data_IF_870431666151
#
_entry.id   IF_870431666151
#
_cell.length_a   1.000
_cell.length_b   1.000
_cell.length_c   1.000
_cell.angle_alpha   90.00
_cell.angle_beta   90.00
_cell.angle_gamma   90.00
#
_symmetry.space_group_name_H-M   'P 1'
#
loop_
_entity.id
_entity.type
_entity.pdbx_description
1 polymer ?
#
# COMPACT_ATOMS: atom_id res chain seq x y z
N UNK A 1 12.32 -6.82 10.39
CA UNK A 1 10.90 -7.06 9.99
C UNK A 1 10.21 -8.06 10.02
N UNK A 2 9.17 -8.21 10.71
CA UNK A 2 8.23 -10.18 10.92
C UNK A 2 8.41 -10.99 9.64
N UNK A 3 9.03 -11.98 10.05
CA UNK A 3 9.00 -13.12 9.21
C UNK A 3 7.45 -13.49 8.48
N UNK A 4 7.35 -13.02 7.45
CA UNK A 4 6.04 -12.95 6.59
C UNK A 4 6.44 -14.00 5.49
N UNK A 5 5.82 -15.35 5.52
CA UNK A 5 5.73 -15.90 4.71
C UNK A 5 4.84 -15.52 3.40
N UNK A 6 5.78 -15.21 2.32
CA UNK A 6 4.88 -14.59 0.88
C UNK A 6 3.80 -15.38 0.32
N UNK A 7 3.83 -16.97 0.51
CA UNK A 7 2.94 -17.58 -0.28
C UNK A 7 1.41 -17.92 0.31
N UNK A 8 2.14 -17.75 1.89
CA UNK A 8 1.02 -18.31 2.93
C UNK A 8 0.50 -16.48 3.13
N UNK A 9 0.88 -15.42 2.78
CA UNK A 9 0.33 -14.33 2.93
C UNK A 9 -0.61 -14.24 1.43
N UNK A 10 -0.04 -14.31 0.65
CA UNK A 10 -1.12 -14.20 -0.86
C UNK A 10 -2.23 -15.05 -0.83
N UNK A 11 -2.14 -15.91 0.15
CA UNK A 11 -3.01 -17.17 0.15
C UNK A 11 -4.65 -16.62 1.01
N UNK A 12 -4.26 -16.34 2.24
CA UNK A 12 -4.78 -15.60 3.38
C UNK A 12 -5.45 -14.08 2.34
N UNK A 13 -5.18 -13.52 1.89
CA UNK A 13 -5.10 -12.27 1.38
C UNK A 13 -6.45 -12.57 0.20
N UNK A 14 -5.79 -13.72 -0.48
CA UNK A 14 -6.62 -13.96 -1.51
C UNK A 14 -8.44 -14.35 -1.12
N UNK A 15 -8.55 -15.22 0.36
CA UNK A 15 -9.54 -15.24 0.82
C UNK A 15 -10.44 -14.11 1.24
N UNK A 16 -9.94 -13.14 1.56
CA UNK A 16 -11.15 -11.92 1.47
C UNK A 16 -11.73 -11.56 -0.06
N UNK A 17 -11.38 -12.06 -1.08
CA UNK A 17 -12.34 -12.10 -2.49
C UNK A 17 -13.56 -12.43 -2.31
N UNK A 18 -14.01 -12.88 -1.40
CA UNK A 18 -15.38 -13.82 -1.55
C UNK A 18 -16.49 -12.22 -0.62
N UNK A 19 -15.42 -11.02 -0.04
CA UNK A 19 -16.18 -10.02 0.69
C UNK A 19 -16.02 -8.95 -0.30
N UNK A 20 -17.02 -8.15 -0.60
CA UNK A 20 -17.01 -6.75 -1.28
C UNK A 20 -16.12 -5.87 -0.98
N UNK A 21 -15.97 -4.82 -1.91
CA UNK A 21 -15.03 -3.98 -1.12
C UNK A 21 -16.00 -2.79 -1.25
N UNK A 22 -16.37 -2.62 0.34
CA UNK A 22 -17.02 -1.27 0.48
C UNK A 22 -16.26 -1.18 1.57
N UNK A 23 -16.09 0.35 2.13
CA UNK A 23 -16.06 1.12 2.83
C UNK A 23 -17.10 1.14 3.91
N UNK A 24 -18.27 2.33 3.63
CA UNK A 24 -19.49 2.39 4.05
C UNK A 24 -19.50 3.34 5.03
N UNK A 25 -18.48 3.77 5.33
CA UNK A 25 -18.21 5.06 6.08
C UNK A 25 -16.80 5.41 5.87
N UNK A 26 -16.23 6.71 6.21
CA UNK A 26 -15.04 7.64 6.59
C UNK A 26 -14.30 6.75 7.32
N UNK A 27 -12.86 6.09 7.20
CA UNK A 27 -12.25 5.71 8.03
C UNK A 27 -11.92 6.80 8.88
N UNK A 28 -12.46 6.60 10.90
CA UNK A 28 -12.73 7.45 11.65
C UNK A 28 -12.11 6.98 13.11
N UNK A 29 -11.49 7.32 14.01
CA UNK A 29 -10.81 7.28 15.54
C UNK A 29 -11.71 5.84 16.44
N UNK A 30 -12.50 5.73 16.31
CA UNK A 30 -13.68 5.43 16.88
C UNK A 30 -12.96 3.70 16.27
N UNK A 31 -13.69 3.54 14.92
CA UNK A 31 -13.99 2.16 14.39
C UNK A 31 -11.85 1.85 14.44
N UNK A 32 -11.33 2.75 14.15
CA UNK A 32 -10.01 2.55 14.40
C UNK A 32 -9.17 1.76 15.51
N UNK A 33 -9.85 2.52 16.89
CA UNK A 33 -9.29 2.08 17.56
C UNK A 33 -9.77 0.54 18.16
N UNK A 34 -11.15 0.48 18.02
CA UNK A 34 -11.84 -1.04 18.07
C UNK A 34 -11.59 -2.15 16.95
N UNK A 35 -10.84 -1.62 15.92
CA UNK A 35 -10.23 -2.90 15.11
C UNK A 35 -8.30 -2.95 14.92
N UNK A 36 -7.96 -2.18 16.23
CA UNK A 36 -6.92 -2.65 16.32
C UNK A 36 -6.28 -4.27 16.16
N UNK A 37 -6.81 -4.76 16.24
CA UNK A 37 -6.04 -6.17 16.53
C UNK A 37 -5.81 -6.60 15.10
N UNK A 38 -6.50 -6.02 13.86
CA UNK A 38 -6.05 -6.43 12.28
C UNK A 38 -4.26 -6.53 12.60
N UNK A 39 -3.84 -5.78 13.28
CA UNK A 39 -2.53 -5.53 12.92
C UNK A 39 -1.60 -6.57 13.31
N UNK A 40 -2.10 -7.41 14.44
CA UNK A 40 -1.82 -8.74 14.59
C UNK A 40 -2.35 -10.01 14.42
N UNK A 41 -3.25 -10.01 13.28
CA UNK A 41 -3.73 -11.05 12.65
C UNK A 41 -3.25 -11.45 11.64
N UNK A 42 -2.88 -12.49 11.13
CA UNK A 42 -2.18 -13.11 9.82
C UNK A 42 -3.32 -14.18 9.37
N UNK A 43 -3.85 -14.69 9.50
CA UNK A 43 -5.08 -15.56 8.88
C UNK A 43 -6.36 -15.04 8.97
N UNK A 44 -7.00 -14.95 7.39
CA UNK A 44 -8.63 -15.00 7.67
C UNK A 44 -9.74 -15.04 8.11
N UNK A 45 -10.01 -16.54 8.98
CA UNK A 45 -10.46 -17.16 9.76
C UNK A 45 -10.52 -16.56 10.87
N UNK A 46 -8.95 -16.12 11.39
CA UNK A 46 -8.83 -14.99 12.95
C UNK A 46 -9.50 -14.09 12.79
N UNK A 47 -9.65 -13.19 11.38
CA UNK A 47 -10.18 -11.86 11.62
C UNK A 47 -11.47 -11.55 11.96
N UNK A 48 -11.78 -13.00 10.97
CA UNK A 48 -13.61 -13.33 10.91
C UNK A 48 -14.28 -13.31 11.86
N UNK A 49 -13.37 -14.39 13.30
CA UNK A 49 -13.76 -14.85 14.53
C UNK A 49 -13.67 -13.42 15.38
N UNK A 50 -12.46 -12.69 15.46
CA UNK A 50 -12.39 -11.52 15.65
C UNK A 50 -13.51 -10.18 16.04
N UNK A 51 -13.55 -10.05 14.29
CA UNK A 51 -14.47 -9.05 13.61
C UNK A 51 -16.16 -9.37 14.71
N UNK A 52 -16.73 -11.19 14.82
CA UNK A 52 -17.68 -11.32 15.89
C UNK A 52 -18.19 -10.75 16.77
N UNK A 53 -16.76 -11.55 17.58
CA UNK A 53 -16.20 -10.93 18.89
C UNK A 53 -16.97 -9.69 19.38
N UNK A 54 -16.32 -8.90 18.61
CA UNK A 54 -15.78 -7.26 19.17
C UNK A 54 -17.48 -7.05 18.40
N UNK A 55 -18.11 -7.43 17.01
CA UNK A 55 -19.32 -6.86 17.09
C UNK A 55 -20.69 -6.99 17.90
N UNK A 56 -20.49 -8.30 18.45
CA UNK A 56 -21.25 -8.87 19.88
C UNK A 56 -21.19 -7.74 20.82
N UNK A 57 -19.88 -7.84 21.29
CA UNK A 57 -19.39 -6.78 22.62
C UNK A 57 -19.65 -5.30 22.81
N UNK A 58 -19.48 -4.97 21.34
CA UNK A 58 -19.58 -3.82 21.43
C UNK A 58 -21.39 -3.18 20.91
N UNK A 59 -21.74 -4.05 20.59
CA UNK A 59 -23.45 -4.08 20.46
C UNK A 59 -23.60 -2.94 18.64
N UNK A 60 -22.42 -3.50 17.76
CA UNK A 60 -22.17 -2.79 16.56
C UNK A 60 -22.51 -3.84 15.34
N UNK A 61 -22.88 -2.78 14.04
CA UNK A 61 -23.24 -3.53 12.67
C UNK A 61 -22.32 -4.54 12.39
N UNK A 62 -22.34 -5.80 12.23
CA UNK A 62 -21.38 -6.61 12.26
C UNK A 62 -21.20 -6.77 10.77
N UNK A 63 -21.75 -6.59 9.89
CA UNK A 63 -21.29 -6.82 8.44
C UNK A 63 -20.61 -5.35 8.06
N UNK A 64 -21.26 -3.94 8.78
CA UNK A 64 -20.49 -2.83 8.39
C UNK A 64 -19.19 -2.66 9.09
N UNK A 65 -19.08 -3.12 10.30
CA UNK A 65 -17.72 -3.93 10.90
C UNK A 65 -16.62 -4.72 10.14
N UNK A 66 -17.07 -5.70 9.72
CA UNK A 66 -16.58 -7.22 9.01
C UNK A 66 -15.65 -5.74 7.47
N UNK A 67 -16.25 -5.08 6.70
CA UNK A 67 -16.79 -4.61 5.65
C UNK A 67 -14.82 -3.77 6.51
N UNK A 68 -15.58 -2.73 7.39
CA UNK A 68 -14.22 -1.96 7.64
C UNK A 68 -13.25 -2.50 7.85
N UNK A 69 -13.08 -3.87 8.91
CA UNK A 69 -12.00 -4.43 9.43
C UNK A 69 -11.21 -5.02 8.44
N UNK A 70 -11.98 -6.17 7.70
CA UNK A 70 -11.49 -6.74 5.72
C UNK A 70 -10.46 -5.56 5.43
N UNK A 71 -11.11 -4.26 5.41
CA UNK A 71 -10.25 -3.56 4.03
C UNK A 71 -8.74 -3.06 5.17
N UNK A 72 -9.11 -2.99 6.08
CA UNK A 72 -8.18 -1.89 6.98
C UNK A 72 -7.05 -3.12 6.98
N UNK A 73 -7.14 -4.52 7.30
CA UNK A 73 -6.55 -5.78 7.28
C UNK A 73 -5.97 -5.95 5.95
N UNK A 74 -6.57 -5.78 4.53
CA UNK A 74 -6.10 -5.99 3.55
C UNK A 74 -4.89 -5.46 2.97
N UNK A 75 -5.63 -4.20 3.54
CA UNK A 75 -4.61 -2.60 2.86
C UNK A 75 -3.13 -2.93 3.70
N UNK A 76 -3.46 -2.86 5.25
CA UNK A 76 -1.51 -3.51 5.77
C UNK A 76 -1.16 -4.42 5.51
N UNK A 77 -1.87 -5.36 5.15
CA UNK A 77 -1.01 -7.02 5.15
C UNK A 77 -0.38 -7.05 4.10
N UNK A 78 -1.46 -6.32 2.73
CA UNK A 78 -0.71 -6.56 1.48
C UNK A 78 0.69 -5.35 1.30
N UNK A 79 0.42 -4.08 1.73
CA UNK A 79 1.99 -3.00 2.30
C UNK A 79 2.99 -3.61 2.91
N UNK A 80 2.81 -4.76 4.49
CA UNK A 80 3.89 -5.80 4.67
C UNK A 80 4.02 -6.29 4.04
N UNK A 81 3.72 -6.85 3.06
CA UNK A 81 4.33 -7.93 2.19
C UNK A 81 5.02 -7.32 1.19
N UNK A 82 4.48 -6.30 0.72
CA UNK A 82 5.13 -5.60 -0.48
C UNK A 82 6.56 -4.56 0.25
N UNK A 83 6.78 -4.35 1.43
CA UNK A 83 8.03 -3.83 1.86
C UNK A 83 8.90 -5.36 2.59
N UNK A 84 8.38 -6.46 2.53
CA UNK A 84 9.25 -7.48 2.76
C UNK A 84 9.30 -8.40 1.12
N UNK A 85 9.30 -7.92 0.35
CA UNK A 85 9.43 -8.15 -1.24
C UNK A 85 10.42 -7.05 -1.00
N UNK A 86 10.23 -5.84 -1.02
CA UNK A 86 11.56 -5.38 -1.12
C UNK A 86 12.46 -5.69 -0.59
N UNK A 87 12.52 -5.69 0.82
CA UNK A 87 13.70 -5.79 1.76
C UNK A 87 14.82 -7.33 1.43
N UNK A 88 13.88 -7.89 0.80
CA UNK A 88 14.41 -9.08 0.59
C UNK A 88 15.12 -9.28 -1.08
N UNK A 89 15.15 -8.08 -1.92
CA UNK A 89 15.75 -7.67 -3.08
C UNK A 89 17.10 -7.70 -2.86
N UNK A 90 18.13 -8.76 -2.98
CA UNK A 90 19.59 -7.75 -2.84
C UNK A 90 20.37 -6.58 -3.22
N UNK A 91 19.27 -5.50 -3.97
CA UNK A 91 19.57 -4.34 -4.93
C UNK A 91 18.81 -3.21 -3.45
N UNK A 92 18.55 -4.02 -2.91
CA UNK A 92 17.82 -2.92 -1.71
C UNK A 92 18.56 -3.48 -0.22
N UNK A 93 18.55 -1.98 0.24
CA UNK A 93 18.90 -1.91 1.58
C UNK A 93 17.52 -1.42 2.57
N UNK A 94 17.29 -2.31 3.44
CA UNK A 94 15.81 -1.98 4.27
C UNK A 94 16.46 -0.86 5.26
N UNK A 95 15.79 -0.02 6.16
CA UNK A 95 15.90 0.79 7.06
C UNK A 95 15.90 0.34 8.17
N UNK A 96 16.87 0.37 8.89
CA UNK A 96 17.41 -0.17 10.17
C UNK A 96 16.70 0.48 11.16
N UNK A 97 16.06 1.85 11.25
CA UNK A 97 15.92 2.62 11.76
C UNK A 97 14.11 2.69 12.34
N UNK A 98 13.49 2.07 13.20
CA UNK A 98 11.60 1.74 13.79
C UNK A 98 11.52 3.02 13.99
N UNK A 99 12.66 4.26 14.31
CA UNK A 99 12.41 5.77 14.51
C UNK A 99 11.60 6.30 13.65
N UNK A 100 12.79 6.07 12.51
CA UNK A 100 12.18 7.33 11.10
C UNK A 100 11.23 6.23 10.38
N UNK A 101 10.05 7.14 10.54
CA UNK A 101 8.70 6.89 9.82
C UNK A 101 8.49 6.90 8.30
N UNK A 102 9.73 7.83 8.09
CA UNK A 102 9.69 8.39 6.56
C UNK A 102 10.62 7.36 5.28
N UNK A 103 11.14 6.49 5.58
CA UNK A 103 11.61 5.68 4.80
C UNK A 103 11.48 4.30 5.41
N UNK A 104 11.15 3.33 4.17
CA UNK A 104 11.17 1.74 4.74
C UNK A 104 12.56 1.13 4.21
N UNK A 105 13.37 2.07 2.95
CA UNK A 105 14.39 1.01 2.33
C UNK A 105 14.85 2.08 1.48
N UNK A 106 16.23 1.61 1.52
CA UNK A 106 17.29 2.54 0.32
C UNK A 106 17.63 1.89 -1.00
N UNK A 107 17.27 2.32 -2.07
CA UNK A 107 17.80 1.61 -3.51
C UNK A 107 18.99 2.87 -4.05
N UNK A 108 20.64 2.12 -4.07
CA UNK A 108 21.40 3.04 -5.11
C UNK A 108 21.87 4.23 -3.75
N UNK A 109 21.13 3.86 -2.17
CA UNK A 109 21.75 4.60 -1.09
C UNK A 109 20.89 5.90 -1.52
N UNK A 110 19.32 5.71 -2.23
CA UNK A 110 18.07 6.71 -1.98
C UNK A 110 17.21 5.94 -1.40
N UNK A 111 16.91 6.82 -0.54
CA UNK A 111 15.71 6.67 0.61
C UNK A 111 14.20 6.77 0.31
N UNK A 112 13.61 5.73 0.17
CA UNK A 112 12.06 6.05 -0.12
C UNK A 112 11.26 5.18 0.66
N UNK A 113 9.99 6.06 1.06
CA UNK A 113 8.80 5.65 1.39
C UNK A 113 7.77 5.10 0.42
N UNK A 114 7.37 3.69 1.03
CA UNK A 114 7.35 2.85 -0.49
C UNK A 114 5.21 2.91 0.06
N UNK A 115 4.57 3.54 -1.46
CA UNK A 115 3.37 3.71 -1.19
C UNK A 115 2.53 3.32 -2.44
N UNK A 116 1.67 1.77 -2.12
CA UNK A 116 0.88 1.29 -2.65
C UNK A 116 -0.32 1.63 -2.82
N UNK A 117 -0.78 2.08 -3.78
CA UNK A 117 -2.19 2.53 -4.03
C UNK A 117 -3.01 1.92 -5.50
N UNK A 118 -3.83 1.97 -5.25
CA UNK A 118 -5.10 1.85 -6.16
C UNK A 118 -4.94 2.74 -7.60
N UNK A 119 -4.99 2.47 -8.70
CA UNK A 119 -5.14 4.42 -9.61
C UNK A 119 -6.07 4.79 -9.63
N UNK A 120 -5.78 6.38 -8.90
CA UNK A 120 -6.96 7.28 -8.32
C UNK A 120 -7.84 7.34 -9.49
N UNK A 121 -9.41 7.02 -9.22
CA UNK A 121 -10.45 7.31 -10.00
C UNK A 121 -10.28 8.63 -10.42
N UNK A 122 -10.38 9.54 -9.34
CA UNK A 122 -10.46 10.90 -9.83
C UNK A 122 -9.65 12.06 -10.43
N UNK A 123 -8.46 10.70 -11.28
CA UNK A 123 -7.46 11.59 -11.52
C UNK A 123 -7.66 11.96 -13.09
N UNK A 124 -8.21 12.96 -13.58
CA UNK A 124 -8.99 13.60 -14.67
C UNK A 124 -7.92 12.79 -15.85
N UNK A 125 -6.60 13.14 -16.20
CA UNK A 125 -5.69 12.82 -17.26
C UNK A 125 -6.01 10.95 -17.47
N UNK A 126 -6.64 9.94 -16.83
CA UNK A 126 -6.26 8.84 -17.13
C UNK A 126 -4.99 7.88 -17.60
N UNK A 127 -5.23 6.66 -17.06
CA UNK A 127 -4.15 5.72 -17.20
C UNK A 127 -2.92 6.06 -18.65
N UNK A 128 -3.42 6.03 -19.29
CA UNK A 128 -2.56 6.28 -20.43
C UNK A 128 -2.08 7.68 -20.46
N UNK A 129 -2.09 9.11 -20.40
CA UNK A 129 -1.63 10.24 -20.05
C UNK A 129 -0.69 9.77 -18.80
N UNK A 130 -1.23 9.13 -17.75
CA UNK A 130 -0.09 8.89 -15.94
C UNK A 130 0.85 8.12 -16.58
N UNK A 131 0.73 7.24 -17.65
CA UNK A 131 2.19 6.27 -18.01
C UNK A 131 2.90 6.86 -18.68
N UNK A 132 2.59 8.12 -19.74
CA UNK A 132 3.16 9.19 -20.44
C UNK A 132 4.00 10.13 -19.91
N UNK A 133 3.41 10.64 -18.91
CA UNK A 133 3.47 11.90 -17.74
C UNK A 133 3.09 11.42 -16.55
N UNK A 134 4.19 10.39 -16.08
CA UNK A 134 4.35 9.88 -14.35
C UNK A 134 4.12 11.06 -13.32
N UNK A 135 4.77 12.20 -13.62
CA UNK A 135 5.15 13.32 -12.86
C UNK A 135 3.68 14.03 -12.39
N UNK A 136 2.80 14.42 -13.54
CA UNK A 136 1.50 14.93 -13.59
C UNK A 136 0.59 14.05 -12.32
N UNK A 137 0.36 12.34 -12.31
CA UNK A 137 -0.15 11.58 -11.52
C UNK A 137 0.53 11.57 -9.78
N UNK A 138 2.10 11.76 -10.15
CA UNK A 138 3.02 11.62 -8.65
C UNK A 138 2.77 13.40 -8.11
N UNK A 139 2.14 14.31 -8.84
CA UNK A 139 2.27 15.28 -8.06
C UNK A 139 0.52 15.35 -7.25
N UNK A 140 -0.11 14.97 -8.52
CA UNK A 140 -1.59 14.68 -7.85
C UNK A 140 -1.48 14.09 -6.61
N UNK A 141 -0.98 12.68 -6.47
CA UNK A 141 -0.38 11.34 -5.37
C UNK A 141 0.09 12.41 -4.06
N UNK A 142 0.95 13.30 -4.41
CA UNK A 142 1.70 13.81 -3.06
C UNK A 142 0.32 15.17 -2.41
N UNK A 143 -0.23 15.96 -3.52
CA UNK A 143 -1.52 16.68 -3.33
C UNK A 143 -2.69 16.21 -2.20
N UNK A 144 -3.45 14.44 -2.50
CA UNK A 144 -4.59 14.52 -2.44
C UNK A 144 -3.98 12.89 -1.00
N UNK A 145 -2.81 13.37 -0.70
CA UNK A 145 -2.54 12.49 0.55
C UNK A 145 -3.46 12.17 1.74
N UNK A 146 -3.61 11.28 2.50
CA UNK A 146 -4.06 11.33 3.53
C UNK A 146 -3.71 12.69 4.53
N UNK A 147 -4.86 13.33 5.46
CA UNK A 147 -4.99 14.55 6.06
C UNK A 147 -3.80 14.05 7.11
N UNK A 148 -3.49 14.73 8.15
CA UNK A 148 -2.54 14.68 9.55
C UNK A 148 -0.86 14.36 9.66
N UNK A 149 -0.78 13.33 10.09
CA UNK A 149 0.42 12.72 11.06
C UNK A 149 1.33 12.19 9.90
N UNK A 150 0.48 11.88 8.95
CA UNK A 150 1.01 10.99 7.55
C UNK A 150 1.33 11.67 6.43
N UNK A 151 1.28 12.97 6.23
CA UNK A 151 1.38 13.81 5.11
C UNK A 151 3.45 14.34 5.09
N UNK A 152 3.78 14.07 4.39
CA UNK A 152 5.09 14.43 4.31
C UNK A 152 5.32 14.48 2.91
N UNK A 153 6.18 15.18 2.44
CA UNK A 153 7.44 15.22 0.86
C UNK A 153 8.61 14.91 0.89
N UNK A 154 9.10 13.76 1.55
CA UNK A 154 9.83 12.81 1.16
C UNK A 154 9.72 12.23 0.16
N UNK A 155 10.80 11.67 -0.42
CA UNK A 155 10.96 10.28 -1.43
C UNK A 155 10.00 9.48 -1.46
N UNK A 156 9.19 9.03 -2.36
CA UNK A 156 7.76 7.87 -2.47
C UNK A 156 8.50 7.10 -3.95
N UNK A 157 8.81 5.83 -3.48
CA UNK A 157 7.93 5.30 -4.91
C UNK A 157 6.81 4.25 -4.51
N UNK A 158 6.11 4.75 -5.87
CA UNK A 158 4.50 4.51 -5.93
C UNK A 158 4.43 3.10 -6.13
N UNK A 159 3.73 2.56 -5.76
CA UNK A 159 3.44 1.01 -6.36
C UNK A 159 1.93 1.27 -6.86
N UNK A 160 1.49 1.33 -8.61
CA UNK A 160 0.19 1.77 -8.97
C UNK A 160 -0.40 0.65 -9.49
N UNK A 161 -1.34 -0.25 -8.49
CA UNK A 161 -1.96 -0.93 -9.11
C UNK A 161 -3.83 -0.95 -10.04
N UNK A 162 -3.70 -1.70 -11.27
CA UNK A 162 -4.42 -1.26 -12.29
C UNK A 162 -5.25 -2.81 -12.81
N UNK A 163 -6.50 -2.50 -12.45
CA UNK A 163 -6.82 -3.94 -13.35
C UNK A 163 -8.26 -3.42 -14.49
N UNK A 164 -8.16 -3.87 -15.64
CA UNK A 164 -8.80 -3.54 -16.90
C UNK A 164 -10.67 -3.83 -16.40
N UNK A 165 -11.20 -4.79 -15.64
CA UNK A 165 -12.11 -4.98 -14.95
C UNK A 165 -12.57 -4.27 -14.09
N UNK A 166 -12.00 -3.23 -13.42
CA UNK A 166 -12.31 -2.40 -12.26
C UNK A 166 -11.80 -3.09 -10.86
N UNK A 167 -11.46 -4.41 -10.81
CA UNK A 167 -11.09 -4.93 -9.71
C UNK A 167 -9.91 -4.80 -9.08
N UNK A 168 -9.01 -3.23 -9.27
CA UNK A 168 -7.55 -2.45 -8.48
C UNK A 168 -7.44 -3.23 -7.45
N UNK A 169 -7.93 -3.52 -6.63
CA UNK A 169 -7.58 -3.56 -4.96
C UNK A 169 -7.44 -5.46 -4.82
N UNK A 170 -8.05 -6.05 -5.74
CA UNK A 170 -6.65 -7.51 -5.88
C UNK A 170 -5.69 -8.00 -6.46
N UNK A 171 -5.56 -6.69 -6.93
CA UNK A 171 -4.03 -7.25 -7.70
C UNK A 171 -3.14 -6.88 -6.54
N UNK A 172 -3.73 -6.24 -5.52
CA UNK A 172 -3.14 -5.95 -3.99
C UNK A 172 -2.02 -7.32 -3.32
N UNK A 173 -3.07 -8.47 -3.82
CA UNK A 173 -3.17 -9.93 -3.08
C UNK A 173 -2.46 -10.61 -4.44
N UNK A 174 -2.03 -10.44 -5.53
CA UNK A 174 -1.23 -10.68 -6.04
C UNK A 174 0.01 -10.91 -5.74
N UNK A 175 1.04 -11.38 -4.69
CA UNK A 175 2.10 -11.07 -4.27
C UNK A 175 3.59 -11.76 -5.32
N UNK A 176 3.01 -13.19 -5.46
CA UNK A 176 4.12 -13.36 -6.57
C UNK A 176 4.52 -12.83 -7.87
N UNK A 177 3.57 -12.01 -8.30
CA UNK A 177 3.19 -10.87 -9.42
C UNK A 177 4.13 -10.11 -9.00
N UNK A 178 3.99 -9.37 -7.80
CA UNK A 178 4.25 -7.78 -7.42
C UNK A 178 5.45 -8.08 -7.39
N UNK A 179 5.74 -9.44 -6.47
CA UNK A 179 7.54 -9.69 -6.63
C UNK A 179 8.50 -9.53 -7.71
N UNK A 180 7.73 -10.30 -9.27
CA UNK A 180 8.65 -10.25 -10.27
C UNK A 180 8.57 -8.56 -10.99
N UNK A 181 7.43 -8.01 -10.73
CA UNK A 181 7.82 -6.40 -10.68
C UNK A 181 8.91 -5.98 -10.21
N UNK A 182 8.52 -5.57 -8.75
CA UNK A 182 9.48 -4.95 -8.01
C UNK A 182 11.23 -5.41 -8.58
N UNK A 183 11.22 -6.70 -8.66
CA UNK A 183 12.54 -7.29 -9.28
C UNK A 183 13.03 -6.91 -10.40
N UNK A 184 12.04 -6.62 -11.17
CA UNK A 184 12.75 -5.78 -12.57
C UNK A 184 12.87 -4.40 -12.34
N UNK A 185 11.86 -3.44 -11.47
CA UNK A 185 12.21 -2.80 -11.09
C UNK A 185 13.56 -2.21 -10.44
N UNK A 186 13.82 -2.61 -9.56
CA UNK A 186 15.29 -2.91 -8.38
C UNK A 186 16.16 -2.92 -9.67
N UNK A 187 16.05 -4.15 -9.78
CA UNK A 187 17.48 -4.62 -11.12
C UNK A 187 17.60 -3.42 -12.56
N UNK A 188 16.34 -2.44 -12.85
CA UNK A 188 16.55 -1.68 -14.21
C UNK A 188 16.49 -0.03 -13.17
N UNK A 189 17.10 -0.27 -11.77
CA UNK A 189 16.92 1.13 -11.05
C UNK A 189 18.38 1.83 -11.40
N UNK A 190 17.87 3.43 -11.97
CA UNK A 190 18.69 4.36 -12.05
C UNK A 190 18.58 5.70 -11.57
N UNK A 191 19.17 5.88 -10.96
CA UNK A 191 18.80 7.16 -10.22
C UNK A 191 18.57 8.37 -11.37
N UNK A 192 19.29 8.68 -11.91
CA UNK A 192 18.71 9.55 -13.00
C UNK A 192 17.63 9.51 -14.00
N UNK A 193 16.92 8.28 -13.68
CA UNK A 193 15.99 8.25 -14.47
C UNK A 193 14.11 8.31 -13.21
N UNK A 194 14.64 9.14 -12.04
CA UNK A 194 13.60 9.77 -11.30
C UNK A 194 13.10 10.69 -11.76
N UNK A 195 11.65 11.06 -11.01
CA UNK A 195 10.87 12.06 -11.27
C UNK A 195 11.88 13.09 -9.94
N UNK A 196 12.33 14.22 -10.42
CA UNK A 196 12.49 15.66 -9.20
C UNK A 196 11.76 16.06 -9.42
N UNK A 197 11.00 16.75 -7.77
CA UNK A 197 9.69 17.42 -7.77
C UNK A 197 10.15 18.45 -6.87
N UNK A 198 10.27 19.65 -6.66
CA UNK A 198 10.12 21.06 -6.21
C UNK A 198 8.85 20.91 -5.49
N UNK A 199 8.72 19.95 -3.80
CA UNK A 199 7.49 20.09 -3.40
C UNK A 199 7.75 21.06 -2.09
N UNK A 200 9.01 21.22 -1.78
CA UNK A 200 9.05 22.31 -0.98
C UNK A 200 10.14 23.23 -1.65
N UNK A 201 9.93 24.57 -1.31
CA UNK A 201 11.05 25.52 -1.56
C UNK A 201 12.26 25.14 -1.32
N UNK A 202 13.40 25.03 -2.46
CA UNK A 202 14.64 25.05 -2.41
C UNK A 202 14.94 23.21 -1.75
N UNK A 203 13.95 22.56 -1.97
CA UNK A 203 13.92 21.34 -1.59
C UNK A 203 13.45 20.34 -2.38
N UNK A 204 14.40 19.23 -3.09
CA UNK A 204 14.24 18.04 -4.41
C UNK A 204 13.42 17.19 -3.95
N UNK A 205 12.38 16.27 -3.92
CA UNK A 205 11.75 15.24 -3.88
C UNK A 205 11.97 14.30 -5.21
N UNK A 206 12.61 13.61 -4.64
CA UNK A 206 13.00 12.22 -5.68
C UNK A 206 11.69 11.23 -5.53
N UNK A 207 11.12 10.66 -7.09
CA UNK A 207 9.81 10.13 -7.04
C UNK A 207 9.63 9.21 -8.49
N UNK A 208 9.22 7.93 -8.02
CA UNK A 208 8.93 7.12 -9.28
C UNK A 208 7.54 6.36 -9.25
N UNK A 209 7.19 5.33 -10.01
CA UNK A 209 5.78 4.93 -9.97
C UNK A 209 6.39 3.21 -10.67
N UNK A 210 6.10 2.42 -9.75
CA UNK A 210 6.10 1.18 -10.32
C UNK A 210 4.58 0.71 -11.28
N UNK A 211 4.09 0.38 -11.91
CA UNK A 211 2.84 0.43 -12.62
C UNK A 211 2.64 -1.27 -12.74
N UNK A 212 2.13 -1.28 -12.06
CA UNK A 212 1.21 -2.95 -12.08
C UNK A 212 -0.10 -3.01 -12.75
N UNK A 213 -0.27 -3.02 -13.44
CA UNK A 213 -1.13 -3.28 -14.73
C UNK A 213 -1.72 -4.51 -15.55
N UNK A 214 -3.41 -5.00 -14.88
CA UNK A 214 -3.25 -6.25 -15.74
C UNK A 214 -5.00 -6.00 -16.30
#
# INVERSE_FOLDING_TARGET
MRDIDLIMCEAELKKRWEIPYIWGRKQQDEWDKLSGFIYEIKKWEVLLEKVEEVSISKKINRQEFLNYCSNRWYNFMSAMALEKIFSDHPGVVAAHNEKNRLIDFYINGIGFDLKTSVFPANFKPGLITAQSKPEELIKWLYENQSSQQRKHLENRLFLIVYAKNGEHWKLKAELTWLAELVKNYVRGFQSKNLIELELQQGEITFSDIIWAVK
#
